data_IF_058193496494
#
_entry.id   IF_058193496494
#
_cell.length_a   1.000
_cell.length_b   1.000
_cell.length_c   1.000
_cell.angle_alpha   90.00
_cell.angle_beta   90.00
_cell.angle_gamma   90.00
#
_symmetry.space_group_name_H-M   'P 1'
#
loop_
_entity.id
_entity.type
_entity.pdbx_description
1 polymer ?
#
# COMPACT_ATOMS: atom_id res chain seq x y z
N UNK A 1 7.23 7.93 6.25
CA UNK A 1 7.01 7.46 5.23
C UNK A 1 7.14 8.13 4.22
N UNK A 2 7.78 7.43 3.14
CA UNK A 2 8.57 8.01 1.97
C UNK A 2 8.12 7.38 0.55
N UNK A 3 8.09 8.46 -0.08
CA UNK A 3 7.45 8.14 -1.80
C UNK A 3 8.75 8.94 -2.48
N UNK A 4 9.08 8.19 -3.26
CA UNK A 4 10.15 7.84 -4.60
C UNK A 4 9.68 7.63 -5.65
N UNK A 5 8.87 8.91 -6.51
CA UNK A 5 8.14 9.11 -7.64
C UNK A 5 8.73 8.33 -8.99
N UNK A 6 10.09 8.64 -8.50
CA UNK A 6 11.27 8.34 -9.67
C UNK A 6 11.42 7.17 -10.25
N UNK A 7 10.88 6.18 -9.14
CA UNK A 7 10.63 4.57 -9.34
C UNK A 7 9.53 4.21 -8.88
N UNK A 8 8.75 4.67 -9.10
CA UNK A 8 7.20 4.21 -8.93
C UNK A 8 7.00 3.29 -10.43
N UNK A 9 6.06 2.23 -9.45
CA UNK A 9 6.23 1.09 -10.99
C UNK A 9 4.99 0.47 -10.23
N UNK A 10 4.30 -0.09 -11.47
CA UNK A 10 2.79 -1.04 -11.53
C UNK A 10 3.12 -1.75 -11.13
N UNK A 11 2.55 -2.64 -9.80
CA UNK A 11 2.30 -4.31 -9.45
C UNK A 11 0.94 -4.49 -9.94
N UNK A 12 1.49 -5.46 -11.27
CA UNK A 12 0.37 -6.50 -11.70
C UNK A 12 -0.05 -8.14 -11.46
N UNK A 13 1.18 -8.36 -10.69
CA UNK A 13 0.88 -9.97 -9.84
C UNK A 13 0.00 -9.60 -8.86
N UNK A 14 -1.24 -10.68 -8.51
CA UNK A 14 -1.56 -10.48 -7.12
C UNK A 14 -0.85 -11.16 -6.28
N UNK A 15 0.00 -11.89 -5.87
CA UNK A 15 1.34 -12.41 -5.30
C UNK A 15 2.10 -11.45 -5.18
N UNK A 16 2.20 -10.31 -6.00
CA UNK A 16 3.25 -9.34 -5.45
C UNK A 16 2.56 -8.26 -4.87
N UNK A 17 1.05 -7.74 -5.17
CA UNK A 17 0.67 -6.83 -4.66
C UNK A 17 0.33 -7.42 -3.06
N UNK A 18 0.09 -8.79 -3.19
CA UNK A 18 0.06 -9.15 -1.46
C UNK A 18 1.56 -9.24 -0.69
N UNK A 19 2.20 -9.13 -1.20
CA UNK A 19 4.00 -9.22 -0.48
C UNK A 19 4.15 -7.91 0.02
N UNK A 20 4.29 -7.16 -0.96
CA UNK A 20 4.16 -5.98 -1.00
C UNK A 20 3.73 -4.88 -0.02
N UNK A 21 1.70 -5.43 0.24
CA UNK A 21 1.33 -4.36 0.76
C UNK A 21 1.57 -4.84 2.23
N UNK A 22 1.56 -6.58 2.44
CA UNK A 22 1.73 -6.86 3.78
C UNK A 22 3.00 -6.64 4.33
N UNK A 23 3.85 -6.04 3.79
CA UNK A 23 5.64 -6.47 3.89
C UNK A 23 5.81 -5.53 5.11
N UNK A 24 5.12 -4.70 5.26
CA UNK A 24 5.69 -3.84 6.92
C UNK A 24 5.43 -2.41 6.51
N UNK A 25 6.11 -1.87 5.39
CA UNK A 25 6.55 -0.57 5.09
C UNK A 25 6.19 0.09 3.76
N UNK A 26 5.09 -0.43 2.92
CA UNK A 26 4.63 -0.67 1.61
C UNK A 26 3.87 1.06 1.58
N UNK A 27 4.11 1.59 0.58
CA UNK A 27 3.05 2.52 0.18
C UNK A 27 2.81 2.42 -1.55
N UNK A 28 1.54 2.73 -2.08
CA UNK A 28 1.35 1.94 -2.82
C UNK A 28 0.02 3.69 -2.97
N UNK A 29 -0.15 3.83 -4.53
CA UNK A 29 -0.85 4.73 -5.15
C UNK A 29 -1.72 3.73 -5.86
N UNK A 30 -3.27 3.78 -5.90
CA UNK A 30 -4.15 3.25 -6.52
C UNK A 30 -4.68 4.32 -7.43
N UNK A 31 -4.88 3.60 -8.75
CA UNK A 31 -5.56 4.80 -9.57
C UNK A 31 -6.78 4.05 -10.46
N UNK A 32 -7.29 4.54 -10.61
CA UNK A 32 -8.87 4.30 -11.41
C UNK A 32 -8.44 5.44 -13.21
N UNK A 33 -8.47 4.45 -14.01
CA UNK A 33 -8.53 4.89 -15.43
C UNK A 33 -10.56 5.43 -15.53
N UNK A 34 -11.44 5.12 -14.91
CA UNK A 34 -12.56 5.26 -15.07
C UNK A 34 -13.17 7.01 -14.32
N UNK A 35 -12.73 7.13 -13.27
CA UNK A 35 -12.82 8.28 -12.89
C UNK A 35 -11.68 9.38 -12.56
N UNK A 36 -10.38 8.55 -12.87
CA UNK A 36 -9.07 9.37 -12.87
C UNK A 36 -8.66 10.03 -11.44
N UNK A 37 -8.81 8.86 -10.83
CA UNK A 37 -8.45 9.34 -9.09
C UNK A 37 -7.57 8.81 -8.77
N UNK A 38 -6.39 9.01 -8.11
CA UNK A 38 -5.57 8.84 -7.29
C UNK A 38 -5.45 8.73 -5.95
N UNK A 39 -5.01 7.77 -5.25
CA UNK A 39 -5.15 7.75 -3.59
C UNK A 39 -3.70 6.74 -3.51
N UNK A 40 -2.99 7.68 -2.68
CA UNK A 40 -2.13 7.22 -1.88
C UNK A 40 -1.93 6.94 -0.82
N UNK A 41 -1.61 5.35 -0.24
CA UNK A 41 -1.75 4.72 1.36
C UNK A 41 -0.27 4.41 1.62
N UNK A 42 -0.18 4.42 2.93
CA UNK A 42 0.81 3.61 3.84
C UNK A 42 0.58 2.21 4.24
N UNK A 43 1.13 1.74 4.37
CA UNK A 43 0.54 0.49 5.07
C UNK A 43 2.30 -0.18 6.01
N UNK A 44 1.77 0.45 7.09
CA UNK A 44 3.20 0.22 8.15
C UNK A 44 2.63 -0.81 9.30
N UNK A 45 3.64 -1.54 9.88
CA UNK A 45 3.31 -2.30 10.88
C UNK A 45 4.60 -1.85 11.74
N UNK A 46 4.46 -1.29 13.37
CA UNK A 46 4.79 -0.99 14.34
C UNK A 46 6.07 -2.32 14.64
N UNK A 47 7.33 -1.59 14.73
CA UNK A 47 8.22 -2.39 15.17
C UNK A 47 8.24 -3.30 16.42
N UNK A 48 7.69 -3.27 16.79
CA UNK A 48 7.25 -4.17 18.63
C UNK A 48 5.80 -5.09 18.28
N UNK A 49 4.96 -4.54 17.04
CA UNK A 49 3.75 -5.74 16.71
C UNK A 49 3.55 -5.89 15.56
N UNK A 50 3.22 -7.43 15.22
CA UNK A 50 3.85 -7.57 13.78
C UNK A 50 1.98 -8.14 13.73
N UNK A 51 1.13 -8.38 14.67
CA UNK A 51 -0.29 -8.57 14.53
C UNK A 51 -0.88 -7.51 14.18
N UNK A 52 -0.77 -6.09 13.65
CA UNK A 52 -1.46 -5.22 13.25
C UNK A 52 -0.70 -4.48 11.97
N UNK A 53 -1.65 -3.56 11.25
CA UNK A 53 -0.96 -2.91 10.27
C UNK A 53 -1.61 -1.48 10.39
N UNK A 54 -1.03 -0.42 10.39
CA UNK A 54 -1.88 0.62 10.37
C UNK A 54 -1.85 1.13 8.95
N UNK A 55 -3.12 1.99 8.57
CA UNK A 55 -3.22 2.05 7.17
C UNK A 55 -3.69 3.75 7.36
N UNK A 56 -2.36 4.39 6.57
CA UNK A 56 -2.59 6.29 6.41
C UNK A 56 -2.81 6.52 4.58
N UNK A 57 -3.58 7.58 4.95
CA UNK A 57 -3.13 8.33 2.92
C UNK A 57 -2.71 9.98 3.36
N UNK A 58 -1.73 9.78 2.19
CA UNK A 58 -0.93 11.09 1.69
C UNK A 58 -2.27 12.10 1.18
N UNK A 59 -2.19 13.42 1.63
CA UNK A 59 -3.42 14.33 1.55
C UNK A 59 -3.02 15.40 1.13
N UNK A 60 -2.14 15.87 1.31
CA UNK A 60 -1.37 16.79 0.38
C UNK A 60 -0.07 17.00 0.53
N UNK A 61 1.01 17.08 -0.79
CA UNK A 61 2.55 16.46 -0.77
C UNK A 61 2.89 16.05 0.24
N UNK A 62 2.69 16.17 1.68
CA UNK A 62 3.14 15.51 2.85
C UNK A 62 2.44 15.32 4.04
N UNK A 63 1.47 15.27 4.27
CA UNK A 63 0.14 15.33 5.30
C UNK A 63 -0.09 14.39 5.09
N UNK A 64 0.10 13.52 6.01
CA UNK A 64 -0.32 11.90 6.08
C UNK A 64 -1.75 11.73 7.01
N UNK A 65 -2.95 11.24 6.64
CA UNK A 65 -4.01 11.06 7.54
C UNK A 65 -4.29 9.39 7.78
N UNK A 66 -4.53 9.14 9.23
CA UNK A 66 -4.59 8.17 9.57
C UNK A 66 -6.41 7.42 9.16
N UNK A 67 -6.33 6.03 8.14
CA UNK A 67 -7.62 5.92 8.03
C UNK A 67 -8.18 4.48 8.72
N UNK A 68 -7.27 3.78 9.01
CA UNK A 68 -7.56 2.73 10.00
C UNK A 68 -6.33 1.56 9.76
N UNK A 69 -7.13 0.20 10.19
CA UNK A 69 -6.10 -0.98 10.40
C UNK A 69 -6.95 -1.97 10.00
N UNK A 70 -5.62 -2.67 9.77
CA UNK A 70 -5.74 -4.37 9.34
C UNK A 70 -5.49 -5.16 10.10
N UNK A 71 -6.24 -6.58 10.63
CA UNK A 71 -5.90 -7.03 11.70
C UNK A 71 -6.49 -8.77 11.20
N UNK A 72 -5.80 -9.91 12.04
CA UNK A 72 -6.83 -11.02 11.47
C UNK A 72 -7.30 -11.52 10.20
N UNK A 73 -6.69 -10.04 9.16
CA UNK A 73 -7.43 -10.50 7.97
C UNK A 73 -8.72 -9.20 7.52
N UNK A 74 -9.27 -8.47 8.39
CA UNK A 74 -10.03 -7.48 8.57
C UNK A 74 -9.29 -6.59 8.31
N UNK A 75 -10.18 -5.45 7.69
CA UNK A 75 -9.59 -4.03 7.39
C UNK A 75 -10.70 -2.82 8.37
N UNK A 76 -10.83 -2.63 9.24
CA UNK A 76 -10.89 -1.53 10.41
C UNK A 76 -11.19 -0.32 10.55
N UNK A 77 -12.14 0.18 10.36
CA UNK A 77 -12.08 1.71 11.40
C UNK A 77 -11.98 2.24 12.77
N UNK A 78 -11.62 3.24 13.14
CA UNK A 78 -12.41 3.40 14.43
C UNK A 78 -12.11 4.64 14.77
N UNK A 79 -12.50 5.41 16.25
CA UNK A 79 -12.74 6.25 15.94
C UNK A 79 -12.07 7.69 16.09
N UNK A 80 -10.51 7.31 15.60
CA UNK A 80 -9.76 7.95 15.74
C UNK A 80 -9.68 8.37 13.68
N UNK A 81 -10.45 7.27 13.02
CA UNK A 81 -10.22 6.92 11.48
C UNK A 81 -10.79 8.37 11.05
N UNK A 82 -10.22 9.51 10.12
CA UNK A 82 -10.89 10.93 9.45
C UNK A 82 -11.59 10.41 8.68
N UNK A 83 -11.71 8.86 8.15
CA UNK A 83 -13.01 8.76 6.94
C UNK A 83 -14.08 8.42 7.38
N UNK A 84 -15.04 8.09 6.53
CA UNK A 84 -16.31 7.33 6.79
C UNK A 84 -16.43 6.33 6.25
N UNK A 85 -17.05 5.13 6.00
CA UNK A 85 -17.23 3.94 5.34
C UNK A 85 -17.29 3.80 3.99
N UNK A 86 -17.72 5.03 3.81
CA UNK A 86 -18.71 5.12 2.48
C UNK A 86 -17.50 6.47 1.46
N UNK A 87 -16.44 6.83 1.97
CA UNK A 87 -15.80 7.66 1.42
C UNK A 87 -14.44 6.57 0.33
N UNK A 88 -14.60 7.71 -0.81
CA UNK A 88 -13.52 7.11 -1.72
C UNK A 88 -12.42 6.65 -1.06
N UNK A 89 -11.77 7.16 -0.09
CA UNK A 89 -10.34 6.46 0.20
C UNK A 89 -10.68 4.98 1.03
N UNK A 90 -11.60 5.55 2.13
CA UNK A 90 -11.98 3.80 2.63
C UNK A 90 -11.99 3.13 1.73
N UNK A 91 -13.19 3.14 0.47
CA UNK A 91 -13.47 2.61 -0.37
C UNK A 91 -12.22 1.68 -1.13
N UNK A 92 -11.36 2.53 -1.04
CA UNK A 92 -9.87 2.31 -2.49
C UNK A 92 -8.95 1.17 -1.33
N UNK A 93 -8.79 1.48 0.11
CA UNK A 93 -7.97 0.38 0.55
C UNK A 93 -8.84 -0.51 1.12
N UNK A 94 -10.39 -0.79 0.74
CA UNK A 94 -10.94 -2.24 1.25
C UNK A 94 -10.98 -2.62 -0.02
N UNK A 95 -10.42 -2.23 -1.62
CA UNK A 95 -10.45 -2.80 -2.56
C UNK A 95 -9.14 -3.25 -2.86
N UNK A 96 -7.95 -2.66 -2.58
CA UNK A 96 -6.99 -3.40 -2.26
C UNK A 96 -7.03 -4.65 -1.08
N UNK A 97 -7.32 -4.69 -0.15
CA UNK A 97 -7.84 -5.89 0.52
C UNK A 97 -8.49 -6.86 -0.34
N UNK A 98 -9.55 -6.57 -0.75
CA UNK A 98 -10.66 -7.98 -1.65
C UNK A 98 -9.41 -7.82 -2.56
N UNK A 99 -8.48 -7.62 -3.16
CA UNK A 99 -7.35 -7.82 -4.69
C UNK A 99 -6.56 -9.01 -3.94
N UNK A 100 -5.72 -8.63 -2.89
CA UNK A 100 -5.01 -9.39 -1.96
C UNK A 100 -5.93 -10.84 -1.61
N UNK A 101 -6.91 -10.47 -0.90
CA UNK A 101 -7.55 -11.56 -0.24
C UNK A 101 -8.39 -12.60 -1.12
N UNK A 102 -9.43 -11.76 -1.88
CA UNK A 102 -10.17 -12.58 -3.14
C UNK A 102 -9.28 -13.39 -4.18
N UNK A 103 -8.28 -12.31 -5.02
CA UNK A 103 -7.38 -12.75 -6.15
C UNK A 103 -7.94 -12.18 -6.98
N UNK A 104 -8.78 -10.87 -7.34
CA UNK A 104 -9.46 -10.74 -8.67
C UNK A 104 -9.39 -9.04 -8.72
N UNK A 105 -8.64 -8.89 -9.11
CA UNK A 105 -8.19 -7.28 -9.88
C UNK A 105 -9.02 -7.13 -11.12
N UNK A 106 -9.52 -5.51 -10.60
CA UNK A 106 -10.49 -4.86 -12.23
C UNK A 106 -9.26 -4.46 -13.14
N UNK A 107 -9.31 -4.65 -14.32
CA UNK A 107 -8.69 -3.97 -15.33
C UNK A 107 -8.40 -2.12 -14.90
N UNK A 108 -9.08 -1.95 -15.10
CA UNK A 108 -9.73 -0.19 -14.56
C UNK A 108 -9.02 0.27 -13.48
N UNK A 109 -8.87 -0.69 -12.54
CA UNK A 109 -7.93 -0.20 -11.13
C UNK A 109 -6.30 -0.50 -11.53
N UNK A 110 -5.50 0.17 -11.07
CA UNK A 110 -3.96 0.33 -11.42
C UNK A 110 -3.47 0.17 -9.50
N UNK A 111 -2.85 -0.67 -8.95
CA UNK A 111 -2.06 -0.64 -8.09
C UNK A 111 -0.41 -0.62 -8.30
N UNK A 112 -0.08 1.16 -7.68
CA UNK A 112 1.89 1.44 -8.05
C UNK A 112 2.24 1.46 -6.88
N UNK A 113 3.21 0.87 -7.02
CA UNK A 113 3.99 0.98 -5.58
C UNK A 113 5.20 2.36 -6.05
N UNK A 114 5.31 2.71 -4.22
CA UNK A 114 5.96 4.66 -4.63
C UNK A 114 7.55 4.39 -4.90
N UNK A 115 7.64 3.38 -4.79
CA UNK A 115 9.43 3.20 -4.99
C UNK A 115 10.53 2.95 -3.98
N UNK A 116 9.70 2.58 -3.16
CA UNK A 116 10.23 2.24 -1.50
C UNK A 116 10.26 0.66 -1.10
N UNK A 117 10.72 0.44 -0.70
CA UNK A 117 10.86 -1.45 -0.09
C UNK A 117 9.63 -1.62 0.52
N UNK A 118 8.93 -2.66 0.42
CA UNK A 118 7.55 -2.77 0.98
C UNK A 118 8.09 -3.49 3.12
N UNK A 119 9.57 -3.85 2.75
CA UNK A 119 9.63 -4.40 4.01
C UNK A 119 10.98 -3.05 5.05
N UNK A 120 11.51 -2.58 4.49
CA UNK A 120 12.23 -1.68 5.41
C UNK A 120 11.63 -0.21 5.14
N UNK A 121 10.93 0.01 3.90
CA UNK A 121 11.16 1.28 3.75
C UNK A 121 12.15 2.84 3.11
N UNK A 122 12.95 1.42 2.34
CA UNK A 122 14.27 2.31 1.93
C UNK A 122 13.90 2.75 0.35
N UNK A 123 14.56 3.62 -0.24
CA UNK A 123 14.20 4.04 -1.45
C UNK A 123 14.92 2.50 -2.82
N UNK A 124 14.27 2.42 -3.33
CA UNK A 124 14.34 1.57 -4.13
C UNK A 124 15.17 2.02 -5.53
N UNK A 125 16.51 1.23 -5.87
CA UNK A 125 17.68 1.39 -6.95
C UNK A 125 18.09 1.04 -7.88
N UNK A 126 17.73 -0.04 -7.48
CA UNK A 126 18.00 -1.43 -8.55
C UNK A 126 17.03 -1.77 -9.38
N UNK A 127 16.79 -2.07 -11.08
CA UNK A 127 16.09 -2.77 -11.35
C UNK A 127 14.92 -3.47 -11.30
N UNK A 128 15.53 -4.52 -10.56
CA UNK A 128 15.22 -5.64 -9.92
C UNK A 128 14.37 -5.72 -9.09
N UNK A 129 14.84 -4.49 -8.17
CA UNK A 129 14.26 -4.41 -6.87
C UNK A 129 12.63 -3.38 -7.17
N UNK A 130 12.56 -2.75 -7.95
CA UNK A 130 12.17 -1.35 -8.32
C UNK A 130 10.94 -2.88 -9.12
N UNK A 131 10.86 -3.12 -9.71
CA UNK A 131 10.11 -4.48 -10.29
C UNK A 131 9.11 -5.02 -8.92
N UNK A 132 9.91 -5.73 -8.45
CA UNK A 132 9.20 -6.53 -7.17
C UNK A 132 8.48 -5.54 -5.50
N UNK A 133 9.41 -4.11 -5.75
CA UNK A 133 9.01 -3.26 -4.86
C UNK A 133 9.65 -3.97 -3.24
N UNK A 134 10.43 -4.70 -3.39
CA UNK A 134 11.36 -4.66 -2.14
C UNK A 134 13.06 -4.62 -2.48
N UNK A 135 13.78 -4.53 -1.68
CA UNK A 135 15.31 -3.94 -1.67
C UNK A 135 16.09 -5.26 -1.82
N UNK A 136 17.42 -5.42 -2.04
CA UNK A 136 18.32 -6.76 -2.36
C UNK A 136 18.16 -7.10 -1.24
N UNK A 137 18.51 -6.27 0.20
CA UNK A 137 19.00 -7.03 1.24
C UNK A 137 17.75 -7.76 2.06
N UNK A 138 16.76 -6.99 1.35
CA UNK A 138 15.15 -7.74 2.43
C UNK A 138 14.72 -9.28 1.09
N UNK A 139 15.31 -9.09 0.38
CA UNK A 139 15.10 -10.17 -0.70
C UNK A 139 15.46 -10.98 -0.11
N UNK A 140 17.25 -10.71 0.34
CA UNK A 140 17.77 -12.01 1.04
C UNK A 140 17.52 -12.94 2.36
N UNK A 141 15.86 -11.88 2.91
CA UNK A 141 15.67 -12.60 3.80
C UNK A 141 14.65 -13.34 4.39
N UNK A 142 13.86 -13.24 2.99
CA UNK A 142 12.27 -14.24 2.86
C UNK A 142 12.69 -15.86 2.73
#
# INVERSE_FOLDING_TARGET
MTINEKFRSELTEIDHIKDYVLGGHGTVTLVSDTTNVHHTYSFHKPEDRDDIMFINTLVDGSNWVYVGYYRNGEFRLTAKSAYKPDSAIVKGVAYIFKVILGGTAVDSMHILHEGVCCRCGRPLTNPASIRLGIGPTCMNKL
#
